data_IF_527492024241
#
_entry.id   IF_527492024241
#
_cell.length_a   1.000
_cell.length_b   1.000
_cell.length_c   1.000
_cell.angle_alpha   90.00
_cell.angle_beta   90.00
_cell.angle_gamma   90.00
#
_symmetry.space_group_name_H-M   'P 1'
#
loop_
_entity.id
_entity.type
_entity.pdbx_description
1 polymer ?
#
# COMPACT_ATOMS: atom_id res chain seq x y z
N UNK A 1 2.14 99.23 -12.25
CA UNK A 1 1.79 98.60 -13.11
C UNK A 1 2.32 97.37 -13.76
N UNK A 2 1.91 96.03 -13.53
CA UNK A 2 2.63 95.17 -14.32
C UNK A 2 3.91 94.65 -13.68
N UNK A 3 4.47 93.01 -13.52
CA UNK A 3 4.13 91.74 -13.31
C UNK A 3 4.87 91.28 -12.83
N UNK A 4 3.95 90.17 -11.77
CA UNK A 4 4.89 89.43 -10.96
C UNK A 4 5.12 88.04 -12.17
N UNK A 5 6.09 87.41 -12.01
CA UNK A 5 6.04 85.99 -12.37
C UNK A 5 6.83 84.99 -11.51
N UNK A 6 5.92 84.35 -10.78
CA UNK A 6 6.23 83.44 -9.92
C UNK A 6 6.02 82.11 -10.73
N UNK A 7 7.37 81.31 -11.27
CA UNK A 7 7.33 80.22 -12.18
C UNK A 7 6.90 79.02 -11.00
N UNK A 8 5.75 78.84 -10.33
CA UNK A 8 5.53 77.61 -9.72
C UNK A 8 6.16 76.28 -10.63
N UNK A 9 6.60 75.74 -10.34
CA UNK A 9 7.22 74.38 -10.78
C UNK A 9 6.15 73.55 -10.46
N UNK A 10 5.70 73.08 -10.33
CA UNK A 10 4.09 72.10 -10.10
C UNK A 10 4.97 70.50 -10.50
N UNK A 11 5.60 69.89 -10.18
CA UNK A 11 5.95 68.52 -10.29
C UNK A 11 4.63 67.92 -9.99
N UNK A 12 4.11 67.37 -10.67
CA UNK A 12 3.41 66.56 -10.88
C UNK A 12 4.20 65.37 -10.84
N UNK A 13 4.05 64.49 -9.69
CA UNK A 13 4.62 63.52 -9.20
C UNK A 13 3.26 62.48 -10.09
N UNK A 14 3.68 62.17 -10.94
CA UNK A 14 3.08 61.04 -11.86
C UNK A 14 3.31 59.44 -10.94
N UNK A 15 2.79 59.08 -9.71
CA UNK A 15 2.63 58.15 -8.67
C UNK A 15 2.43 57.03 -10.25
N UNK A 16 2.99 56.38 -10.62
CA UNK A 16 3.10 55.32 -11.63
C UNK A 16 2.51 54.01 -10.54
N UNK A 17 1.57 53.75 -10.19
CA UNK A 17 1.10 52.68 -9.20
C UNK A 17 1.51 51.51 -10.63
N UNK A 18 2.89 50.84 -10.08
CA UNK A 18 3.22 49.32 -10.69
C UNK A 18 2.31 48.90 -10.58
N UNK A 19 1.36 48.10 -11.82
CA UNK A 19 0.33 47.67 -11.15
C UNK A 19 0.50 46.29 -10.66
N UNK A 20 -0.73 46.45 -9.32
CA UNK A 20 -0.70 44.89 -8.39
C UNK A 20 -1.48 44.06 -9.03
N UNK A 21 -1.46 42.90 -8.57
CA UNK A 21 -2.26 41.95 -8.80
C UNK A 21 -3.79 42.40 -8.49
N UNK A 22 -5.08 42.41 -9.50
CA UNK A 22 -6.07 42.83 -8.82
C UNK A 22 -6.77 41.03 -8.90
N UNK A 23 -7.49 41.08 -7.34
CA UNK A 23 -7.75 40.05 -7.39
C UNK A 23 -9.46 39.62 -7.20
N UNK A 24 -9.90 38.67 -8.26
CA UNK A 24 -11.02 38.36 -8.73
C UNK A 24 -12.30 38.31 -7.72
N UNK A 25 -12.94 39.48 -6.93
CA UNK A 25 -13.61 38.92 -5.78
C UNK A 25 -14.63 38.34 -6.07
N UNK A 26 -15.51 37.56 -7.23
CA UNK A 26 -16.06 36.66 -7.33
C UNK A 26 -16.26 35.20 -6.36
N UNK A 27 -14.76 34.88 -6.38
CA UNK A 27 -14.99 33.66 -5.14
C UNK A 27 -14.43 34.26 -4.08
N UNK A 28 -14.39 35.07 -3.58
CA UNK A 28 -14.18 35.28 -1.83
C UNK A 28 -15.50 35.37 -1.12
N UNK A 29 -16.47 35.69 -1.74
CA UNK A 29 -17.91 35.15 -0.94
C UNK A 29 -18.53 33.89 -0.88
N UNK A 30 -18.21 33.24 -1.71
CA UNK A 30 -18.74 31.60 -1.66
C UNK A 30 -17.84 30.90 -0.37
N UNK A 31 -16.07 31.01 -0.04
CA UNK A 31 -15.16 29.90 0.28
C UNK A 31 -15.10 29.08 -1.02
N UNK A 32 -13.94 28.64 -1.08
CA UNK A 32 -13.20 27.44 -2.53
C UNK A 32 -13.05 26.50 -1.97
N UNK A 33 -14.14 25.38 -2.65
CA UNK A 33 -13.90 24.09 -2.74
C UNK A 33 -12.95 23.44 -3.26
N UNK A 34 -12.09 22.61 -3.19
CA UNK A 34 -11.57 21.68 -4.13
C UNK A 34 -11.36 20.02 -3.99
N UNK A 35 -11.85 19.23 -4.75
CA UNK A 35 -11.93 17.74 -4.97
C UNK A 35 -11.68 17.06 -5.69
N UNK A 36 -10.62 16.19 -5.45
CA UNK A 36 -9.71 15.64 -6.20
C UNK A 36 -9.98 13.95 -5.84
N UNK A 37 -10.37 13.08 -7.02
CA UNK A 37 -9.94 11.64 -6.81
C UNK A 37 -8.34 11.24 -7.17
N UNK A 38 -7.69 10.50 -6.60
CA UNK A 38 -6.29 10.23 -6.65
C UNK A 38 -6.38 8.68 -6.62
N UNK A 39 -5.59 8.30 -7.30
CA UNK A 39 -4.92 7.06 -7.98
C UNK A 39 -3.44 7.20 -6.66
N UNK A 40 -3.23 6.67 -5.60
CA UNK A 40 -1.75 6.48 -5.18
C UNK A 40 -1.18 5.50 -5.72
N UNK A 41 -0.07 5.42 -6.00
CA UNK A 41 0.68 4.07 -5.97
C UNK A 41 2.33 4.45 -5.90
N UNK A 42 2.68 4.53 -4.48
CA UNK A 42 3.53 4.82 -3.81
C UNK A 42 4.90 4.05 -4.28
N UNK A 43 6.02 4.49 -4.76
CA UNK A 43 7.20 3.88 -5.00
C UNK A 43 7.86 3.49 -3.85
N UNK A 44 8.20 4.64 -3.10
CA UNK A 44 8.98 4.98 -1.99
C UNK A 44 8.08 4.75 -0.63
N UNK A 45 8.88 4.55 0.59
CA UNK A 45 7.86 4.52 1.62
C UNK A 45 7.47 6.14 2.41
N UNK A 46 8.44 6.80 1.65
CA UNK A 46 8.27 8.38 1.97
C UNK A 46 8.23 8.42 0.51
N UNK A 47 7.60 10.33 0.15
CA UNK A 47 7.35 10.84 -0.64
C UNK A 47 6.05 11.96 -0.13
N UNK A 48 6.65 12.88 -1.65
CA UNK A 48 5.13 13.92 -1.81
C UNK A 48 4.32 13.89 -2.97
N UNK A 49 3.00 14.26 -2.37
CA UNK A 49 1.67 14.21 -3.56
C UNK A 49 1.90 15.35 -4.08
N UNK A 50 1.67 15.80 -5.23
CA UNK A 50 1.28 17.17 -5.92
C UNK A 50 -0.07 17.44 -5.60
N UNK A 51 -0.48 18.57 -5.13
CA UNK A 51 -2.04 18.72 -5.00
C UNK A 51 -2.59 18.93 -6.43
N UNK A 52 -1.74 19.52 -7.53
CA UNK A 52 -2.39 19.61 -8.75
C UNK A 52 -3.53 18.45 -9.08
N UNK A 53 -3.89 17.00 -8.47
CA UNK A 53 -4.67 15.98 -9.27
C UNK A 53 -6.19 16.42 -8.91
N UNK A 54 -6.53 17.54 -8.11
CA UNK A 54 -7.67 17.99 -7.73
C UNK A 54 -8.48 18.78 -8.73
N UNK A 55 -9.61 18.37 -9.05
CA UNK A 55 -10.62 19.26 -9.60
C UNK A 55 -11.13 20.45 -8.71
N UNK A 56 -10.45 21.62 -9.33
CA UNK A 56 -11.43 23.04 -8.73
C UNK A 56 -12.73 23.12 -9.37
N UNK A 57 -13.62 22.94 -9.14
CA UNK A 57 -14.61 23.24 -9.86
C UNK A 57 -15.27 24.89 -10.26
N UNK A 58 -14.05 25.42 -9.40
CA UNK A 58 -13.61 26.85 -10.00
C UNK A 58 -12.57 27.24 -10.34
N UNK A 59 -12.15 26.71 -11.36
CA UNK A 59 -10.51 26.66 -11.13
C UNK A 59 -10.42 27.93 -12.05
N UNK A 60 -11.25 29.01 -12.68
CA UNK A 60 -11.26 29.91 -13.19
C UNK A 60 -9.73 31.01 -12.46
N UNK A 61 -9.50 32.49 -13.01
CA UNK A 61 -8.28 32.43 -12.83
C UNK A 61 -8.87 33.68 -11.58
N UNK A 62 -8.06 33.60 -10.77
CA UNK A 62 -7.90 33.72 -8.97
C UNK A 62 -7.20 35.26 -9.16
N UNK A 63 -5.98 35.28 -9.96
CA UNK A 63 -5.65 36.71 -9.55
C UNK A 63 -5.37 37.03 -11.24
N UNK A 64 -5.24 38.51 -11.71
CA UNK A 64 -4.29 38.63 -12.69
C UNK A 64 -3.51 39.88 -12.09
N UNK A 65 -2.13 39.49 -12.45
CA UNK A 65 -0.80 40.21 -12.49
C UNK A 65 -0.10 41.01 -13.51
N UNK A 66 -0.09 42.11 -13.27
CA UNK A 66 0.64 43.18 -14.33
C UNK A 66 2.43 42.65 -13.86
N UNK A 67 2.85 42.37 -12.78
CA UNK A 67 3.73 42.63 -11.67
C UNK A 67 3.39 41.66 -11.02
N UNK A 68 4.68 41.19 -10.43
CA UNK A 68 4.66 40.31 -8.99
C UNK A 68 5.63 41.00 -8.11
N UNK A 69 5.69 42.19 -8.07
CA UNK A 69 7.43 42.33 -7.33
C UNK A 69 6.86 43.01 -5.98
N UNK A 70 5.87 43.39 -5.80
CA UNK A 70 5.17 43.82 -4.46
C UNK A 70 3.94 42.64 -3.56
N UNK A 71 3.85 41.12 -3.96
CA UNK A 71 2.55 40.73 -4.07
C UNK A 71 3.60 39.47 -2.94
N UNK A 72 2.93 39.10 -1.87
CA UNK A 72 3.55 37.79 -0.80
C UNK A 72 2.25 36.81 -1.04
N UNK A 73 2.54 36.10 -1.08
CA UNK A 73 1.34 34.64 -1.03
C UNK A 73 1.45 34.02 0.18
N UNK A 74 0.96 33.81 0.88
CA UNK A 74 1.20 32.67 2.19
C UNK A 74 -0.14 31.77 2.29
N UNK A 75 0.21 30.64 2.13
CA UNK A 75 -0.49 29.23 2.19
C UNK A 75 -0.53 28.90 3.70
N UNK A 76 -1.75 28.78 4.75
CA UNK A 76 -1.39 27.77 5.93
C UNK A 76 -2.68 26.79 5.92
N UNK A 77 -2.53 25.70 6.25
CA UNK A 77 -3.63 25.25 6.54
C UNK A 77 -3.43 23.90 7.76
N UNK A 78 -4.36 23.42 7.78
CA UNK A 78 -4.55 22.53 9.26
C UNK A 78 -5.34 21.31 8.50
N UNK A 79 -5.29 19.86 9.23
CA UNK A 79 -6.20 18.88 8.94
C UNK A 79 -7.18 18.92 9.36
N UNK A 80 -8.06 18.49 8.66
CA UNK A 80 -9.68 18.51 9.52
C UNK A 80 -9.85 17.65 9.45
N UNK A 81 -9.30 16.24 9.78
CA UNK A 81 -9.16 14.63 9.74
C UNK A 81 -8.24 13.77 10.36
N UNK A 82 -8.54 12.45 10.39
CA UNK A 82 -7.15 11.91 10.54
C UNK A 82 -6.08 12.04 9.54
N UNK A 83 -4.86 12.41 9.72
CA UNK A 83 -3.96 11.94 8.99
C UNK A 83 -3.11 10.86 9.13
N UNK A 84 -3.33 10.41 9.60
CA UNK A 84 -2.84 8.91 9.85
C UNK A 84 -3.80 7.74 9.62
N UNK A 85 -3.45 6.67 8.49
CA UNK A 85 -4.46 5.15 8.31
C UNK A 85 -4.20 4.15 8.35
N UNK A 86 -4.51 3.49 9.26
CA UNK A 86 -4.06 1.79 9.14
C UNK A 86 -4.26 0.79 7.89
N UNK A 87 -3.94 0.25 7.62
CA UNK A 87 -3.97 -0.95 6.50
C UNK A 87 -3.58 -2.12 6.67
N UNK A 88 -3.94 -3.25 6.15
CA UNK A 88 -3.55 -4.58 5.87
C UNK A 88 -2.60 -4.92 4.90
N UNK A 89 -1.54 -6.16 4.83
CA UNK A 89 -1.26 -6.42 3.83
C UNK A 89 -0.84 -8.14 4.05
N UNK A 90 -1.35 -9.02 4.10
CA UNK A 90 -1.05 -10.14 4.96
C UNK A 90 -1.82 -9.52 6.28
N UNK A 91 -1.08 -10.78 6.91
CA UNK A 91 -1.55 -10.21 8.53
C UNK A 91 -0.34 -8.96 8.60
N UNK A 92 0.40 -8.34 8.00
CA UNK A 92 1.19 -7.22 8.70
C UNK A 92 0.47 -5.51 8.44
N UNK A 93 0.60 -5.38 9.77
CA UNK A 93 -0.16 -3.52 9.81
C UNK A 93 0.70 -2.63 9.32
N UNK A 94 0.15 -2.11 8.64
CA UNK A 94 0.74 -1.01 7.82
C UNK A 94 -0.21 0.39 8.51
N UNK A 95 0.98 1.44 9.05
CA UNK A 95 0.19 3.06 8.90
C UNK A 95 0.82 3.87 7.27
N UNK A 96 0.10 4.61 6.85
CA UNK A 96 0.34 5.68 5.86
C UNK A 96 0.18 7.27 6.50
N UNK A 97 0.82 8.27 6.72
CA UNK A 97 0.62 9.43 6.89
C UNK A 97 0.63 10.34 6.14
N UNK A 98 0.09 11.34 6.14
CA UNK A 98 -0.19 12.34 5.33
C UNK A 98 -0.06 14.03 5.95
N UNK A 99 1.04 14.61 5.90
CA UNK A 99 1.41 15.97 6.58
C UNK A 99 1.31 16.94 5.63
N UNK A 100 0.69 17.83 5.62
CA UNK A 100 0.52 18.89 4.83
C UNK A 100 1.52 19.84 5.21
N UNK A 101 2.69 20.32 4.46
CA UNK A 101 3.89 21.14 4.01
C UNK A 101 3.39 22.67 3.64
N UNK A 102 2.59 23.68 4.14
CA UNK A 102 2.15 24.55 3.67
C UNK A 102 3.89 25.37 3.26
N UNK A 103 3.71 26.49 2.19
CA UNK A 103 5.31 27.07 1.77
C UNK A 103 4.49 28.64 1.73
N UNK A 104 5.72 29.90 2.15
CA UNK A 104 5.20 30.95 2.12
C UNK A 104 5.91 31.10 0.60
N UNK A 105 5.16 31.96 -0.19
CA UNK A 105 6.33 32.71 -1.64
C UNK A 105 6.33 34.11 -1.65
N UNK A 106 7.42 34.35 -1.63
CA UNK A 106 7.31 35.86 -2.54
C UNK A 106 6.77 35.84 -4.05
N UNK A 107 6.76 37.21 -4.75
CA UNK A 107 6.29 37.08 -5.66
C UNK A 107 7.23 37.10 -6.96
N UNK A 108 8.48 36.92 -6.56
CA UNK A 108 9.92 36.48 -7.29
C UNK A 108 9.58 34.96 -7.64
N UNK A 109 9.06 34.14 -5.96
CA UNK A 109 8.98 32.81 -6.39
C UNK A 109 7.95 32.06 -7.37
N UNK A 110 6.93 32.86 -8.11
CA UNK A 110 5.95 32.69 -8.82
C UNK A 110 6.23 32.72 -10.37
N UNK A 111 6.29 31.58 -11.34
CA UNK A 111 6.50 31.58 -12.37
C UNK A 111 5.26 32.86 -13.09
N UNK A 112 5.90 33.92 -13.89
CA UNK A 112 5.45 34.90 -14.39
C UNK A 112 4.19 34.79 -15.06
N UNK A 113 2.90 34.75 -15.29
CA UNK A 113 1.69 34.60 -15.69
C UNK A 113 0.63 35.70 -15.63
N UNK A 114 -0.22 35.98 -16.42
CA UNK A 114 -0.72 37.31 -16.61
C UNK A 114 -2.35 36.87 -15.84
N UNK A 115 -2.44 35.50 -15.89
CA UNK A 115 -3.67 35.27 -14.77
C UNK A 115 -3.36 33.61 -14.23
N UNK A 116 -3.07 34.01 -12.94
CA UNK A 116 -2.95 32.74 -11.79
C UNK A 116 -3.98 31.83 -11.71
N UNK A 117 -4.73 30.96 -12.23
CA UNK A 117 -5.35 30.09 -11.28
C UNK A 117 -5.27 28.95 -10.07
N UNK A 118 -5.92 29.12 -9.40
CA UNK A 118 -5.81 28.77 -8.28
C UNK A 118 -4.67 27.11 -8.11
N UNK A 119 -5.54 26.27 -8.99
CA UNK A 119 -4.35 25.55 -9.24
C UNK A 119 -2.80 25.32 -9.71
N UNK A 120 -2.94 26.30 -10.22
CA UNK A 120 -1.05 27.36 -10.33
C UNK A 120 -0.50 27.53 -9.34
N UNK A 121 -1.68 28.69 -8.44
CA UNK A 121 -0.24 28.70 -6.91
C UNK A 121 -0.32 27.66 -6.43
N UNK A 122 -1.35 26.41 -6.00
CA UNK A 122 -1.24 25.24 -5.29
C UNK A 122 0.27 24.54 -5.30
N UNK A 123 0.28 24.56 -6.57
CA UNK A 123 1.79 23.79 -7.09
C UNK A 123 2.83 24.11 -6.36
N UNK A 124 3.25 25.51 -6.40
CA UNK A 124 4.18 25.75 -5.60
C UNK A 124 3.91 26.33 -4.09
N UNK A 125 3.02 26.44 -3.99
CA UNK A 125 2.63 26.99 -2.17
C UNK A 125 2.49 25.81 -1.05
N UNK A 126 2.27 24.52 -1.97
CA UNK A 126 1.87 23.64 -0.36
C UNK A 126 2.56 21.84 -1.62
N UNK A 127 2.51 20.94 -0.47
CA UNK A 127 2.99 20.02 -0.85
C UNK A 127 2.89 18.67 0.44
N UNK A 128 1.70 17.79 0.48
CA UNK A 128 1.89 16.46 1.13
C UNK A 128 2.07 15.76 0.78
N UNK A 129 2.94 15.33 2.32
CA UNK A 129 4.50 14.77 2.47
C UNK A 129 3.65 13.14 2.84
N UNK A 130 3.78 12.23 2.27
CA UNK A 130 3.36 11.25 2.86
C UNK A 130 4.45 10.16 3.60
N UNK A 131 4.03 9.26 4.38
CA UNK A 131 4.79 8.50 4.95
C UNK A 131 4.44 7.15 5.40
N UNK A 132 4.53 5.63 5.30
CA UNK A 132 4.59 4.58 5.25
C UNK A 132 5.76 3.61 6.43
N UNK A 133 4.55 3.40 6.86
CA UNK A 133 5.96 2.34 8.16
C UNK A 133 4.95 0.87 8.73
N UNK A 134 5.45 -0.16 8.72
CA UNK A 134 5.21 -1.31 9.61
C UNK A 134 5.22 -1.19 11.27
N UNK A 135 4.21 -1.05 11.65
CA UNK A 135 3.75 -1.44 13.16
C UNK A 135 2.67 -1.72 13.84
N UNK A 136 2.59 -1.12 14.87
CA UNK A 136 1.08 -1.10 16.24
C UNK A 136 0.23 -0.41 15.45
N UNK A 137 -1.04 -0.44 15.00
CA UNK A 137 -2.13 0.01 14.61
C UNK A 137 -2.44 0.78 15.78
N UNK A 138 -2.14 1.89 15.83
CA UNK A 138 -2.24 3.01 17.29
C UNK A 138 -3.56 4.00 16.58
N UNK A 139 -4.91 3.72 16.99
CA UNK A 139 -5.90 5.03 16.62
C UNK A 139 -6.39 3.96 15.31
N UNK A 140 -8.45 4.53 15.14
CA UNK A 140 -8.55 4.34 13.79
C UNK A 140 -8.54 5.77 13.29
N UNK A 141 -8.51 5.81 11.73
CA UNK A 141 -9.47 4.60 11.01
C UNK A 141 -8.37 3.81 10.57
N UNK A 142 -9.27 2.46 9.94
CA UNK A 142 -8.68 1.30 8.78
C UNK A 142 -9.17 1.07 7.45
N UNK A 143 -8.26 1.56 6.54
CA UNK A 143 -8.65 1.69 5.10
C UNK A 143 -7.74 0.51 4.10
N UNK A 144 -8.74 0.26 3.40
CA UNK A 144 -8.82 -1.27 2.59
C UNK A 144 -7.70 -0.49 1.26
N UNK A 145 -6.79 -1.25 0.95
CA UNK A 145 -6.12 -0.82 -0.74
C UNK A 145 -7.26 -1.25 -1.49
N UNK A 146 -7.09 -0.16 -3.08
CA UNK A 146 -8.22 -0.01 -3.88
C UNK A 146 -9.48 0.31 -3.40
N UNK A 147 -9.77 0.58 -2.01
CA UNK A 147 -11.16 1.48 -2.42
C UNK A 147 -10.63 3.14 -1.66
N UNK A 148 -11.56 3.97 -2.04
CA UNK A 148 -11.15 5.03 -1.75
C UNK A 148 -11.58 5.60 -0.07
N UNK A 149 -10.40 6.31 0.41
CA UNK A 149 -10.97 7.17 1.60
C UNK A 149 -10.46 8.84 1.59
N UNK A 150 -11.07 9.61 2.51
CA UNK A 150 -10.90 10.93 2.08
C UNK A 150 -10.01 11.41 3.39
N UNK A 151 -8.62 12.26 2.96
CA UNK A 151 -7.94 13.21 3.35
C UNK A 151 -8.49 14.78 3.19
N UNK A 152 -8.85 15.35 3.85
CA UNK A 152 -9.15 16.90 3.87
C UNK A 152 -8.35 17.53 5.09
N UNK A 153 -8.41 19.19 4.23
CA UNK A 153 -7.35 20.04 4.70
C UNK A 153 -8.63 21.68 5.15
N UNK A 154 -8.49 22.06 6.09
CA UNK A 154 -8.62 23.47 5.86
C UNK A 154 -7.22 24.40 5.12
N UNK A 155 -7.30 24.49 4.72
CA UNK A 155 -6.53 26.10 3.96
C UNK A 155 -6.85 27.39 3.87
N UNK A 156 -6.08 28.01 4.34
CA UNK A 156 -6.12 30.00 3.83
C UNK A 156 -5.07 30.11 3.52
N UNK A 157 -5.30 30.90 2.33
CA UNK A 157 -4.82 31.71 1.30
C UNK A 157 -4.80 32.80 1.59
N UNK A 158 -3.57 33.58 1.74
CA UNK A 158 -3.48 34.61 2.43
C UNK A 158 -2.68 35.26 1.21
N UNK A 159 -3.36 36.54 0.15
CA UNK A 159 -2.80 37.70 -0.19
C UNK A 159 -2.48 39.02 0.13
N UNK A 160 -0.86 39.16 0.15
CA UNK A 160 -0.82 40.68 0.45
C UNK A 160 -0.39 41.30 -0.32
N UNK A 161 -0.61 42.98 -0.91
CA UNK A 161 -0.37 44.12 -1.62
C UNK A 161 0.16 45.02 -0.80
N UNK A 162 1.37 45.83 -1.59
CA UNK A 162 1.80 47.08 -1.00
C UNK A 162 3.12 46.69 0.37
N UNK A 163 3.89 45.38 -0.02
CA UNK A 163 5.13 45.41 1.14
C UNK A 163 4.08 45.03 2.43
N UNK A 164 2.55 44.19 2.21
CA UNK A 164 1.59 43.89 3.39
C UNK A 164 0.51 44.46 4.20
N UNK A 165 0.34 45.73 3.40
CA UNK A 165 -0.65 46.91 3.96
C UNK A 165 -1.79 46.36 3.74
N UNK A 166 -2.51 45.73 2.11
CA UNK A 166 -3.59 45.13 1.73
C UNK A 166 -3.51 43.32 1.61
N UNK A 167 -4.21 42.85 2.76
CA UNK A 167 -4.06 41.53 3.12
C UNK A 167 -5.53 41.28 2.77
N UNK A 168 -5.92 40.14 2.08
CA UNK A 168 -6.99 39.46 1.45
C UNK A 168 -6.68 38.39 2.08
N UNK A 169 -7.55 37.39 3.12
CA UNK A 169 -7.43 35.83 3.20
C UNK A 169 -8.43 35.24 2.59
N UNK A 170 -8.46 34.69 1.97
CA UNK A 170 -9.35 33.34 1.20
C UNK A 170 -9.00 32.00 1.93
N UNK A 171 -10.64 31.67 2.28
CA UNK A 171 -10.64 30.18 2.94
C UNK A 171 -10.82 29.20 1.54
N UNK A 172 -10.46 28.46 2.13
CA UNK A 172 -10.45 26.94 1.17
C UNK A 172 -10.63 25.69 1.71
N UNK A 173 -11.76 25.29 1.60
CA UNK A 173 -11.55 23.87 1.71
C UNK A 173 -11.23 22.29 0.96
N UNK A 174 -10.08 21.94 1.55
CA UNK A 174 -9.68 21.50 0.24
C UNK A 174 -10.03 19.52 0.71
N UNK A 175 -10.92 18.58 -0.22
CA UNK A 175 -11.02 17.38 0.01
C UNK A 175 -10.24 15.95 -0.89
N UNK A 176 -9.18 14.99 -0.62
CA UNK A 176 -8.59 14.79 -1.67
C UNK A 176 -9.11 12.91 -1.00
N UNK A 177 -10.00 12.73 -2.21
CA UNK A 177 -10.13 11.21 -2.59
C UNK A 177 -9.24 10.05 -2.57
N UNK A 178 -8.59 9.74 -2.02
CA UNK A 178 -7.56 8.79 -2.23
C UNK A 178 -7.81 7.38 -2.30
N UNK A 179 -7.57 6.82 -3.44
CA UNK A 179 -7.38 5.40 -3.61
C UNK A 179 -5.67 4.33 -3.81
N UNK A 180 -5.51 4.05 -2.52
CA UNK A 180 -4.35 3.54 -2.50
C UNK A 180 -4.29 2.23 -3.27
N UNK A 181 -3.15 2.37 -4.47
CA UNK A 181 -2.76 1.18 -4.79
C UNK A 181 -1.60 0.81 -4.53
N UNK A 182 -1.46 -0.49 -3.72
CA UNK A 182 -0.04 -0.71 -3.45
C UNK A 182 0.10 -2.43 -4.33
N UNK A 183 1.43 -2.85 -4.69
CA UNK A 183 1.96 -4.31 -5.06
C UNK A 183 1.82 -5.11 -3.84
N UNK A 184 1.22 -6.21 -4.07
CA UNK A 184 1.30 -7.15 -3.10
C UNK A 184 1.97 -8.00 -3.37
N UNK A 185 2.89 -8.94 -2.83
CA UNK A 185 3.57 -10.37 -3.18
C UNK A 185 2.69 -11.18 -2.71
N UNK A 186 2.33 -12.09 -4.15
CA UNK A 186 1.86 -13.46 -4.33
C UNK A 186 2.73 -14.51 -4.19
N UNK A 187 2.11 -15.84 -3.44
CA UNK A 187 2.61 -16.82 -3.45
C UNK A 187 1.77 -18.30 -3.14
N UNK A 188 2.26 -18.81 -3.85
CA UNK A 188 1.76 -20.24 -4.71
C UNK A 188 2.56 -20.98 -5.21
N UNK A 189 2.06 -21.91 -5.57
CA UNK A 189 3.22 -23.29 -6.09
C UNK A 189 3.32 -23.14 -7.60
N UNK A 190 4.09 -23.01 -8.35
CA UNK A 190 5.01 -22.63 -9.62
C UNK A 190 4.01 -24.32 -10.20
N UNK A 191 4.17 -25.20 -9.85
CA UNK A 191 3.86 -26.51 -10.75
C UNK A 191 2.54 -27.11 -9.48
N UNK A 192 1.34 -27.33 -9.59
CA UNK A 192 0.41 -27.31 -8.68
C UNK A 192 0.43 -29.21 -8.73
N UNK A 193 1.21 -29.56 -9.02
CA UNK A 193 1.30 -30.93 -8.49
C UNK A 193 3.00 -31.26 -8.45
N UNK A 194 3.44 -31.54 -7.48
CA UNK A 194 4.60 -31.58 -6.97
C UNK A 194 4.90 -33.29 -5.97
N UNK A 195 5.78 -34.33 -7.13
CA UNK A 195 5.82 -35.79 -6.70
C UNK A 195 6.67 -36.15 -5.70
N UNK A 196 7.07 -36.43 -4.54
CA UNK A 196 8.13 -36.58 -3.80
C UNK A 196 8.17 -38.00 -4.08
N UNK A 197 9.48 -38.61 -4.46
CA UNK A 197 9.69 -40.19 -4.53
C UNK A 197 10.09 -40.01 -2.80
N UNK A 198 9.58 -40.85 -2.18
CA UNK A 198 9.99 -41.18 -1.30
C UNK A 198 11.09 -42.87 -1.10
N UNK A 199 11.45 -43.74 -2.48
CA UNK A 199 12.24 -44.61 -2.37
C UNK A 199 11.45 -45.79 -2.45
N UNK A 200 12.87 -46.96 -2.03
CA UNK A 200 12.07 -48.62 -1.48
C UNK A 200 12.41 -48.08 -0.01
N UNK A 201 11.37 -49.35 0.70
CA UNK A 201 11.40 -49.53 2.14
C UNK A 201 11.49 -51.18 2.32
N UNK A 202 11.97 -51.21 3.01
CA UNK A 202 12.09 -52.81 3.79
C UNK A 202 10.66 -53.07 4.06
N UNK A 203 9.84 -54.36 3.80
CA UNK A 203 8.31 -54.31 4.37
C UNK A 203 8.50 -55.07 5.76
N UNK A 204 9.32 -55.59 6.32
CA UNK A 204 10.21 -55.39 7.66
C UNK A 204 9.83 -54.53 8.73
N UNK A 205 10.50 -53.56 8.29
CA UNK A 205 10.51 -52.13 9.00
C UNK A 205 9.37 -51.29 9.19
N UNK A 206 8.48 -51.74 7.87
CA UNK A 206 6.88 -50.90 8.17
C UNK A 206 6.46 -51.63 8.85
N UNK A 207 6.51 -52.78 9.03
CA UNK A 207 5.34 -54.00 9.82
C UNK A 207 5.83 -53.70 11.24
N UNK A 208 6.74 -53.78 11.51
CA UNK A 208 7.54 -53.21 13.11
C UNK A 208 7.53 -52.01 13.51
N UNK A 209 7.08 -50.85 12.16
CA UNK A 209 7.00 -49.60 12.83
C UNK A 209 8.36 -49.11 12.93
N UNK A 210 9.25 -49.32 12.52
CA UNK A 210 10.58 -49.29 12.89
C UNK A 210 11.33 -48.15 11.65
N UNK A 211 10.56 -47.92 10.50
CA UNK A 211 10.98 -46.91 9.45
C UNK A 211 11.29 -45.33 10.36
N UNK A 212 12.15 -44.56 9.93
CA UNK A 212 12.95 -43.40 10.63
C UNK A 212 11.90 -41.92 9.82
N UNK A 213 11.68 -41.13 10.11
CA UNK A 213 10.95 -40.00 9.13
C UNK A 213 12.17 -39.49 8.42
N UNK A 214 11.98 -39.02 6.97
CA UNK A 214 12.77 -38.65 5.80
C UNK A 214 12.44 -37.00 5.49
N UNK A 215 13.36 -36.18 6.18
CA UNK A 215 12.84 -34.95 5.49
C UNK A 215 13.10 -34.77 4.56
N UNK A 216 12.26 -33.82 3.72
CA UNK A 216 11.63 -33.36 2.47
C UNK A 216 11.46 -31.98 2.48
N UNK A 217 12.04 -30.83 1.31
CA UNK A 217 11.59 -29.90 1.32
C UNK A 217 10.78 -29.65 -0.22
N UNK A 218 9.91 -28.43 -0.09
CA UNK A 218 8.93 -28.17 -0.70
C UNK A 218 9.15 -26.85 -0.62
N UNK A 219 8.75 -25.84 -1.96
CA UNK A 219 8.67 -24.70 -2.06
C UNK A 219 7.73 -24.13 -2.38
N UNK A 220 7.36 -23.12 -1.68
CA UNK A 220 6.33 -22.02 -2.16
C UNK A 220 7.17 -21.28 -2.93
N UNK A 221 6.59 -20.57 -4.13
CA UNK A 221 6.75 -19.97 -5.41
C UNK A 221 6.29 -18.34 -4.82
N UNK A 222 6.72 -17.35 -4.60
CA UNK A 222 6.50 -15.96 -4.54
C UNK A 222 7.04 -15.09 -5.40
N UNK A 223 5.60 -14.63 -6.30
CA UNK A 223 5.63 -13.31 -7.42
C UNK A 223 5.84 -12.22 -6.71
N UNK A 224 6.69 -11.48 -7.73
CA UNK A 224 6.65 -10.19 -7.34
C UNK A 224 5.70 -9.24 -8.23
N UNK A 225 4.54 -8.16 -7.97
CA UNK A 225 3.98 -7.30 -9.13
C UNK A 225 4.94 -6.23 -9.69
N UNK A 226 4.28 -5.96 -10.69
CA UNK A 226 5.07 -5.13 -11.83
C UNK A 226 6.16 -4.12 -11.33
N UNK A 227 7.24 -4.10 -11.33
CA UNK A 227 8.69 -2.99 -11.56
C UNK A 227 8.37 -1.89 -11.73
N UNK A 228 8.95 -1.39 -10.46
CA UNK A 228 8.87 0.10 -9.84
C UNK A 228 7.48 0.74 -9.15
N UNK A 229 6.92 -0.27 -8.22
CA UNK A 229 5.91 0.22 -7.26
C UNK A 229 6.44 -0.16 -5.87
N UNK A 230 6.20 0.84 -5.21
CA UNK A 230 6.29 0.04 -3.50
C UNK A 230 6.23 -1.11 -3.04
N UNK A 231 6.75 -2.30 -3.25
CA UNK A 231 6.35 -3.32 -2.09
C UNK A 231 6.40 -3.53 -1.00
N UNK A 232 5.40 -4.08 -0.51
CA UNK A 232 4.93 -4.50 0.99
C UNK A 232 5.16 -6.19 1.17
N UNK A 233 6.14 -6.37 2.02
CA UNK A 233 5.74 -7.76 2.37
C UNK A 233 4.62 -8.41 3.35
N UNK A 234 4.15 -9.21 2.93
CA UNK A 234 3.21 -9.83 3.46
C UNK A 234 3.11 -10.27 4.95
N UNK A 235 4.44 -10.55 5.16
CA UNK A 235 4.91 -10.77 6.41
C UNK A 235 5.41 -12.81 6.15
N UNK A 236 5.05 -13.64 7.45
CA UNK A 236 5.32 -14.65 6.78
C UNK A 236 3.95 -15.57 6.43
N UNK A 237 4.66 -16.59 4.96
CA UNK A 237 3.12 -17.83 4.29
C UNK A 237 2.17 -18.07 5.47
N UNK A 238 0.86 -18.17 5.55
CA UNK A 238 0.18 -18.95 5.87
C UNK A 238 -0.02 -19.97 5.09
N UNK A 239 -0.49 -21.05 5.42
CA UNK A 239 -0.62 -22.40 4.56
C UNK A 239 -1.56 -23.24 5.46
N UNK A 240 -2.36 -24.35 5.27
CA UNK A 240 -2.94 -25.22 5.35
C UNK A 240 -2.89 -26.73 4.98
N UNK A 241 -3.43 -27.78 5.36
CA UNK A 241 -2.76 -28.97 4.73
C UNK A 241 -4.26 -29.59 4.69
N UNK A 242 -4.79 -30.69 3.57
CA UNK A 242 -5.92 -30.54 3.28
C UNK A 242 -5.79 -32.64 3.08
N UNK A 243 -6.32 -33.62 3.53
CA UNK A 243 -6.23 -35.05 2.82
C UNK A 243 -6.54 -34.99 1.60
N UNK A 244 -6.02 -35.63 0.84
CA UNK A 244 -6.17 -35.98 -1.12
C UNK A 244 -6.89 -37.03 -0.85
N UNK A 245 -5.99 -38.09 0.06
CA UNK A 245 -5.62 -39.77 0.03
C UNK A 245 -6.61 -39.78 1.31
N UNK A 246 -7.67 -40.68 1.31
CA UNK A 246 -8.68 -40.85 2.34
C UNK A 246 -7.52 -40.80 4.45
N UNK A 247 -7.74 -40.52 4.64
CA UNK A 247 -7.12 -40.24 6.39
C UNK A 247 -7.80 -41.29 6.87
N UNK A 248 -6.32 -42.50 7.42
CA UNK A 248 -6.90 -43.40 8.16
C UNK A 248 -5.98 -43.35 8.99
N UNK A 249 -6.71 -43.50 11.00
CA UNK A 249 -6.53 -43.40 12.09
C UNK A 249 -6.65 -42.16 12.28
N UNK A 250 -6.69 -41.07 11.68
CA UNK A 250 -6.52 -40.02 12.08
C UNK A 250 -5.00 -39.26 11.97
N UNK A 251 -4.02 -40.18 11.37
CA UNK A 251 -2.66 -39.54 10.94
C UNK A 251 -2.58 -40.02 9.94
N UNK A 252 -2.55 -41.39 9.20
CA UNK A 252 -2.10 -41.90 8.23
C UNK A 252 -2.89 -41.51 6.59
N UNK A 253 -2.08 -40.95 5.90
CA UNK A 253 -2.68 -40.74 4.47
C UNK A 253 -2.76 -42.09 3.58
N UNK A 254 -3.88 -42.32 3.76
CA UNK A 254 -3.73 -44.02 3.19
C UNK A 254 -3.44 -44.12 1.43
N UNK A 255 -2.84 -45.30 0.97
CA UNK A 255 -2.49 -45.71 -0.34
C UNK A 255 -3.80 -45.72 -1.46
N UNK A 256 -3.47 -44.43 -1.62
CA UNK A 256 -4.06 -44.62 -3.02
C UNK A 256 -4.43 -46.11 -3.81
N UNK A 257 -3.31 -46.76 -4.35
CA UNK A 257 -3.16 -47.81 -5.06
C UNK A 257 -3.56 -49.26 -3.61
N UNK A 258 -4.21 -48.72 -2.32
CA UNK A 258 -4.75 -50.21 -1.57
C UNK A 258 -4.96 -51.47 -2.13
N UNK A 259 -6.10 -51.64 -2.92
CA UNK A 259 -7.08 -52.31 -3.82
C UNK A 259 -6.30 -52.81 -5.20
N UNK A 260 -5.30 -51.89 -5.45
CA UNK A 260 -4.49 -52.50 -6.90
C UNK A 260 -3.87 -53.89 -6.67
N UNK A 261 -3.64 -54.23 -7.70
CA UNK A 261 -2.64 -56.16 -7.84
C UNK A 261 -1.20 -55.20 -7.48
N UNK A 262 -0.80 -53.90 -7.90
CA UNK A 262 0.43 -53.68 -7.65
C UNK A 262 0.73 -52.62 -6.50
N UNK A 263 -0.36 -52.45 -5.78
CA UNK A 263 -0.16 -51.62 -4.17
C UNK A 263 -0.12 -52.83 -3.06
N UNK A 264 1.17 -52.26 -2.39
CA UNK A 264 1.19 -52.49 -0.71
C UNK A 264 0.40 -52.71 0.11
N UNK A 265 -1.00 -52.35 -0.46
CA UNK A 265 -2.26 -52.53 0.72
C UNK A 265 -2.36 -51.94 1.66
N UNK A 266 -2.66 -51.96 2.95
CA UNK A 266 -2.89 -51.02 3.93
C UNK A 266 -1.51 -50.32 4.65
N UNK A 267 -0.99 -49.46 3.52
CA UNK A 267 0.17 -48.61 4.03
C UNK A 267 -0.38 -47.23 3.49
N UNK A 268 0.71 -46.37 4.49
CA UNK A 268 0.55 -44.87 3.54
C UNK A 268 1.71 -44.39 4.04
N UNK A 269 1.05 -42.31 3.99
CA UNK A 269 2.11 -41.63 4.52
C UNK A 269 2.00 -40.95 5.72
N UNK A 270 2.68 -40.98 7.08
CA UNK A 270 2.43 -40.39 7.81
C UNK A 270 3.55 -39.24 7.65
N UNK A 271 2.93 -38.26 7.83
CA UNK A 271 3.15 -36.53 7.64
C UNK A 271 3.68 -35.78 9.26
N UNK A 272 4.71 -35.48 9.40
CA UNK A 272 5.11 -34.25 10.62
C UNK A 272 5.51 -33.07 9.67
N UNK A 273 4.89 -31.88 10.54
CA UNK A 273 5.71 -30.19 10.24
C UNK A 273 7.46 -30.76 11.00
N UNK A 274 7.95 -29.34 10.35
CA UNK A 274 9.39 -29.25 10.93
C UNK A 274 9.90 -29.65 12.31
N UNK A 275 8.80 -29.09 13.58
CA UNK A 275 8.57 -29.19 14.76
C UNK A 275 8.67 -31.02 15.29
N UNK A 276 8.60 -31.90 14.17
CA UNK A 276 8.21 -33.17 14.34
C UNK A 276 6.88 -33.34 15.36
N UNK A 277 5.64 -32.55 15.34
CA UNK A 277 4.26 -32.60 15.42
C UNK A 277 3.68 -33.09 14.04
N UNK A 278 2.64 -33.91 14.37
CA UNK A 278 1.75 -34.45 13.18
C UNK A 278 0.75 -33.50 12.32
N UNK A 279 0.74 -33.65 11.14
CA UNK A 279 0.07 -32.76 10.08
C UNK A 279 -1.43 -32.48 10.63
N UNK A 280 -2.27 -31.86 10.92
CA UNK A 280 -3.59 -31.55 11.10
C UNK A 280 -4.47 -30.73 9.64
N UNK A 281 -5.00 -32.21 9.51
CA UNK A 281 -5.86 -32.10 8.03
C UNK A 281 -6.86 -31.41 8.01
N UNK A 282 -7.63 -30.88 6.99
CA UNK A 282 -9.20 -30.70 7.35
C UNK A 282 -9.76 -29.90 8.63
N UNK A 283 -9.04 -29.36 9.18
CA UNK A 283 -9.41 -28.69 10.64
C UNK A 283 -9.27 -27.06 10.37
N UNK A 284 -8.36 -26.38 9.27
CA UNK A 284 -8.24 -25.39 9.17
C UNK A 284 -7.13 -25.24 10.26
N UNK A 285 -6.17 -25.54 11.14
CA UNK A 285 -5.21 -25.64 11.23
C UNK A 285 -4.31 -24.67 10.16
N UNK A 286 -3.75 -23.64 10.61
CA UNK A 286 -2.62 -22.60 10.08
C UNK A 286 -1.25 -22.92 10.46
N UNK A 287 -0.42 -22.84 9.22
CA UNK A 287 0.71 -23.39 9.18
C UNK A 287 1.65 -22.21 8.89
N UNK A 288 3.06 -21.56 9.72
CA UNK A 288 3.50 -20.53 8.98
C UNK A 288 4.79 -20.73 8.51
N UNK A 289 5.55 -20.23 7.18
CA UNK A 289 6.81 -20.37 7.08
C UNK A 289 7.82 -20.01 8.06
N UNK A 290 8.84 -20.30 8.42
CA UNK A 290 9.79 -20.07 9.31
C UNK A 290 10.72 -18.65 9.37
N UNK A 291 10.38 -18.06 8.22
CA UNK A 291 11.05 -16.38 8.06
C UNK A 291 9.65 -15.74 6.82
N UNK A 292 10.01 -14.68 6.62
CA UNK A 292 8.83 -13.97 6.31
C UNK A 292 9.33 -13.91 4.75
N UNK A 293 8.08 -13.66 3.65
CA UNK A 293 7.76 -14.17 2.58
C UNK A 293 9.53 -13.16 1.32
N UNK A 294 10.12 -13.94 1.01
CA UNK A 294 10.98 -13.66 0.06
C UNK A 294 10.19 -13.77 -1.43
N UNK A 295 11.08 -13.26 -2.58
CA UNK A 295 10.44 -13.47 -3.68
C UNK A 295 11.07 -15.05 -4.15
N UNK A 296 10.93 -15.27 -5.04
CA UNK A 296 11.37 -16.60 -5.64
C UNK A 296 10.94 -18.10 -4.63
N UNK A 297 11.45 -18.65 -3.70
CA UNK A 297 11.23 -19.92 -3.29
C UNK A 297 11.47 -20.03 -2.12
N UNK A 298 10.42 -19.66 -1.54
CA UNK A 298 10.23 -20.07 0.32
C UNK A 298 10.00 -21.48 1.00
N UNK A 299 10.73 -22.29 1.90
CA UNK A 299 11.09 -23.67 2.07
C UNK A 299 9.76 -23.94 2.83
N UNK A 300 9.32 -25.30 2.47
CA UNK A 300 8.54 -25.50 4.06
C UNK A 300 9.33 -26.86 3.89
N UNK A 301 9.33 -27.59 5.25
CA UNK A 301 10.26 -28.96 6.23
C UNK A 301 9.28 -29.74 6.44
N UNK A 302 8.65 -30.98 5.23
CA UNK A 302 8.08 -32.17 6.03
C UNK A 302 8.58 -32.74 6.20
N UNK A 303 8.54 -34.06 7.57
CA UNK A 303 9.10 -35.50 7.96
C UNK A 303 7.91 -36.06 7.85
N UNK A 304 8.37 -37.11 6.76
CA UNK A 304 7.39 -38.05 5.87
C UNK A 304 8.26 -39.46 6.39
N UNK A 305 7.02 -40.25 6.69
CA UNK A 305 7.49 -41.69 6.82
C UNK A 305 6.28 -43.04 6.27
N UNK A 306 6.63 -43.92 5.79
CA UNK A 306 5.47 -45.22 5.24
C UNK A 306 5.24 -45.80 6.68
N UNK A 307 3.92 -45.82 6.74
CA UNK A 307 3.05 -46.27 7.85
C UNK A 307 2.14 -47.18 7.83
N UNK A 308 2.14 -48.34 8.49
CA UNK A 308 0.56 -49.42 8.16
C UNK A 308 -0.31 -48.49 8.80
N UNK A 309 -1.45 -48.92 8.67
CA UNK A 309 -2.75 -48.39 9.01
C UNK A 309 -3.76 -49.84 9.77
N UNK A 310 -3.21 -51.05 8.60
CA UNK A 310 -4.09 -52.45 9.33
C UNK A 310 -3.18 -53.61 8.94
N UNK A 311 -3.38 -54.68 8.78
CA UNK A 311 -2.62 -55.84 8.76
C UNK A 311 -2.59 -56.08 7.44
N UNK A 312 -3.25 -56.09 6.18
CA UNK A 312 -3.27 -56.76 5.29
C UNK A 312 -2.19 -55.65 4.29
N UNK A 313 -1.28 -55.87 4.78
CA UNK A 313 -0.03 -55.07 3.63
C UNK A 313 0.94 -56.20 3.55
N UNK A 314 1.61 -55.40 1.99
CA UNK A 314 2.09 -56.80 0.52
C UNK A 314 3.05 -55.94 0.41
N UNK A 315 4.07 -56.21 -0.30
CA UNK A 315 5.03 -56.10 -1.50
C UNK A 315 4.14 -55.42 -2.77
N UNK A 316 4.44 -53.94 -2.76
CA UNK A 316 3.74 -53.31 -3.51
C UNK A 316 4.50 -51.93 -3.64
N UNK A 317 3.56 -50.86 -4.50
CA UNK A 317 3.40 -49.27 -4.33
C UNK A 317 2.82 -48.77 -3.61
N UNK A 318 3.07 -47.72 -2.69
CA UNK A 318 2.58 -46.83 -1.82
C UNK A 318 2.48 -45.71 -2.56
N UNK A 319 1.31 -45.22 -2.99
CA UNK A 319 1.12 -43.56 -3.08
C UNK A 319 -0.47 -43.03 -2.20
N UNK A 320 0.20 -41.73 -1.62
CA UNK A 320 -0.50 -40.74 -1.14
C UNK A 320 -0.31 -39.35 -1.80
N UNK A 321 -1.40 -38.93 -1.18
CA UNK A 321 -1.34 -37.08 -2.02
C UNK A 321 -2.55 -36.21 -0.45
N UNK A 322 -1.77 -35.27 -0.80
CA UNK A 322 -2.12 -34.08 0.02
C UNK A 322 -2.10 -32.57 -0.56
N UNK A 323 -3.18 -32.16 -0.28
CA UNK A 323 -3.40 -30.49 -0.77
C UNK A 323 -3.01 -29.53 0.22
N UNK A 324 -1.98 -29.18 -0.56
CA UNK A 324 -1.32 -27.45 0.54
C UNK A 324 -2.27 -26.43 -0.15
N UNK A 325 -2.56 -25.56 1.29
CA UNK A 325 -3.56 -24.42 0.64
C UNK A 325 -2.47 -22.83 1.26
N UNK A 326 -2.60 -22.21 0.15
CA UNK A 326 -1.10 -20.91 0.43
C UNK A 326 -2.90 -19.97 0.39
N UNK A 327 -2.27 -19.08 1.95
CA UNK A 327 -3.13 -18.24 2.59
C UNK A 327 -2.35 -16.73 1.90
N UNK A 328 -3.02 -15.95 1.05
CA UNK A 328 -2.03 -14.79 0.69
C UNK A 328 -3.60 -14.00 0.84
N UNK A 329 -3.71 -13.65 1.65
CA UNK A 329 -4.76 -12.62 2.78
C UNK A 329 -3.94 -11.29 1.94
#
# INVERSE_FOLDING_TARGET
MRWLLFLLFTFSTFGAWAGNCDLNTSYIQKGIEGYGTYIFKPVTLSGTLALREGTFPNDDWLFICKSLSNVVITLTGEAQHSTEYNFLVGHEKYKIKFDLSPHNLSGTDLTEKIYYKLSDIFNDTASISYAISQGEVAGRPVITPGQPFTVSYKLNLRYCQNKDKECTDIPITYIYHIILQINVMTCGFDNPTTEINMGDYNFIDIKQGTVDYRPEMIYIDCRQGDSGMLQLTPGKIEYTFRSASLLKNGLVLANDEELSATGAGEVGFRIQDASGADIQYDNGYLYETPQAATQGKNPIILNIKPMKYGENIRTGTIKSRVIIVVNNN
#
